data_IF_283336517416
#
_entry.id   IF_283336517416
#
_cell.length_a   1.000
_cell.length_b   1.000
_cell.length_c   1.000
_cell.angle_alpha   90.00
_cell.angle_beta   90.00
_cell.angle_gamma   90.00
#
_symmetry.space_group_name_H-M   'P 1'
#
loop_
_entity.id
_entity.type
_entity.pdbx_description
1 polymer ?
#
# COMPACT_ATOMS: atom_id res chain seq x y z
N UNK A 1 -16.85 25.12 23.70
CA UNK A 1 -18.23 24.73 23.96
C UNK A 1 -19.49 25.39 23.21
N UNK A 2 -19.18 25.71 21.86
CA UNK A 2 -20.30 26.29 21.10
C UNK A 2 -21.72 25.60 20.27
N UNK A 3 -21.39 24.05 20.85
CA UNK A 3 -22.17 23.18 20.16
C UNK A 3 -23.41 23.31 19.81
N UNK A 4 -24.36 23.66 21.13
CA UNK A 4 -25.35 23.25 21.32
C UNK A 4 -25.92 25.07 21.90
N UNK A 5 -26.49 25.52 21.62
CA UNK A 5 -27.65 26.81 22.10
C UNK A 5 -28.33 26.69 23.24
N UNK A 6 -27.77 26.81 24.14
CA UNK A 6 -27.77 27.28 25.52
C UNK A 6 -29.49 27.40 25.66
N UNK A 7 -30.34 26.49 26.65
CA UNK A 7 -31.65 26.91 26.49
C UNK A 7 -31.47 27.78 28.17
N UNK A 8 -32.37 27.93 28.50
CA UNK A 8 -32.83 28.67 29.91
C UNK A 8 -32.22 27.65 30.65
N UNK A 9 -33.04 26.66 30.57
CA UNK A 9 -32.84 25.45 31.88
C UNK A 9 -31.61 24.59 32.00
N UNK A 10 -30.33 24.32 30.90
CA UNK A 10 -29.16 23.85 30.91
C UNK A 10 -27.96 25.07 31.41
N UNK A 11 -28.59 26.13 30.95
CA UNK A 11 -27.99 27.32 32.04
C UNK A 11 -28.15 27.98 33.55
N UNK A 12 -29.13 27.33 33.81
CA UNK A 12 -29.51 27.76 35.38
C UNK A 12 -29.41 26.35 36.07
N UNK A 13 -28.89 25.26 35.45
CA UNK A 13 -28.23 23.76 35.91
C UNK A 13 -26.87 24.42 36.19
N UNK A 14 -26.48 24.55 34.91
CA UNK A 14 -24.59 24.82 35.37
C UNK A 14 -24.38 26.48 36.23
N UNK A 15 -25.17 27.42 36.20
CA UNK A 15 -25.44 28.15 36.75
C UNK A 15 -25.65 27.77 38.51
N UNK A 16 -26.60 27.61 38.78
CA UNK A 16 -27.05 26.68 39.78
C UNK A 16 -25.71 26.04 40.97
N UNK A 17 -25.52 24.93 39.65
CA UNK A 17 -24.31 24.41 40.62
C UNK A 17 -22.98 25.35 40.75
N UNK A 18 -22.55 26.20 39.86
CA UNK A 18 -21.57 26.85 39.54
C UNK A 18 -21.73 27.77 40.61
N UNK A 19 -23.05 28.50 40.81
CA UNK A 19 -23.00 29.58 42.11
C UNK A 19 -22.99 28.88 43.59
N UNK A 20 -23.59 28.00 43.90
CA UNK A 20 -23.71 26.80 45.00
C UNK A 20 -22.16 26.51 45.70
N UNK A 21 -21.24 26.21 44.40
CA UNK A 21 -19.76 26.56 44.28
C UNK A 21 -18.74 27.38 44.78
N UNK A 22 -19.43 28.06 44.30
CA UNK A 22 -18.59 29.73 43.75
C UNK A 22 -18.92 30.53 45.51
N UNK A 23 -20.48 30.57 45.75
CA UNK A 23 -21.02 31.14 46.77
C UNK A 23 -21.20 30.53 48.47
N UNK A 24 -19.80 30.23 48.56
CA UNK A 24 -19.99 29.49 50.48
C UNK A 24 -19.27 30.39 51.00
N UNK A 25 -19.55 30.20 52.37
CA UNK A 25 -19.26 31.26 53.18
C UNK A 25 -17.59 31.53 53.39
N UNK A 26 -16.84 30.26 53.42
CA UNK A 26 -15.50 30.00 53.49
C UNK A 26 -14.82 30.71 52.17
N UNK A 27 -15.55 30.98 51.16
CA UNK A 27 -15.28 31.17 49.23
C UNK A 27 -15.29 33.09 49.61
N UNK A 28 -16.42 33.17 50.11
CA UNK A 28 -16.77 34.64 50.89
C UNK A 28 -15.87 35.52 51.66
N UNK A 29 -15.74 34.69 53.01
CA UNK A 29 -14.00 35.13 54.04
C UNK A 29 -13.06 35.01 53.29
N UNK A 30 -12.79 34.59 51.85
CA UNK A 30 -11.46 34.27 51.97
C UNK A 30 -11.36 34.93 50.60
N UNK A 31 -12.45 35.65 50.03
CA UNK A 31 -12.34 37.03 49.17
C UNK A 31 -11.93 38.31 49.79
N UNK A 32 -12.59 38.53 51.08
CA UNK A 32 -12.79 39.67 51.66
C UNK A 32 -11.20 39.45 52.30
N UNK A 33 -10.67 38.30 52.62
CA UNK A 33 -9.52 38.25 53.31
C UNK A 33 -8.51 38.74 52.58
N UNK A 34 -8.78 38.24 51.62
CA UNK A 34 -8.10 38.27 50.08
C UNK A 34 -7.79 40.00 49.94
N UNK A 35 -8.74 41.12 50.07
CA UNK A 35 -8.73 42.32 50.02
C UNK A 35 -8.80 42.79 51.10
N UNK A 36 -8.19 42.04 51.92
CA UNK A 36 -7.63 43.05 53.67
C UNK A 36 -9.06 43.93 54.17
N UNK A 37 -10.35 43.29 53.48
CA UNK A 37 -11.00 43.54 54.18
C UNK A 37 -11.71 43.11 55.70
N UNK A 38 -11.32 41.85 54.99
CA UNK A 38 -12.24 40.99 56.67
C UNK A 38 -11.62 39.68 57.10
N UNK A 39 -10.86 39.79 57.48
CA UNK A 39 -10.24 40.75 58.96
C UNK A 39 -9.87 41.97 58.56
N UNK A 40 -9.64 43.08 59.27
CA UNK A 40 -9.08 44.46 58.27
C UNK A 40 -7.99 44.18 58.62
N UNK A 41 -7.21 43.89 57.42
CA UNK A 41 -5.63 43.63 56.99
C UNK A 41 -4.96 44.63 56.11
N UNK A 42 -4.65 46.17 56.26
CA UNK A 42 -4.42 46.95 54.60
C UNK A 42 -2.93 46.08 54.25
N UNK A 43 -2.18 45.76 55.97
CA UNK A 43 -0.82 45.46 55.46
C UNK A 43 -0.71 44.49 54.22
N UNK A 44 -1.75 43.08 54.27
CA UNK A 44 -1.87 42.50 52.99
C UNK A 44 -2.34 43.09 51.34
N UNK A 45 -2.61 44.29 51.53
CA UNK A 45 -2.94 44.51 50.10
C UNK A 45 -1.49 45.66 49.89
N UNK A 46 -0.91 46.34 50.96
CA UNK A 46 -0.07 46.83 51.02
C UNK A 46 1.01 46.33 50.11
N UNK A 47 1.61 44.87 50.70
CA UNK A 47 2.52 43.96 50.41
C UNK A 47 2.15 43.83 48.91
N UNK A 48 1.23 43.18 48.45
CA UNK A 48 1.05 43.07 46.68
C UNK A 48 1.50 44.07 46.16
N UNK A 49 1.24 45.54 46.30
CA UNK A 49 1.88 46.59 45.65
C UNK A 49 2.93 47.16 45.75
N UNK A 50 3.80 46.51 46.87
CA UNK A 50 5.23 46.37 47.38
C UNK A 50 5.86 45.44 46.48
N UNK A 51 4.88 44.77 45.81
CA UNK A 51 5.83 43.69 44.50
C UNK A 51 6.05 44.50 43.49
N UNK A 52 7.78 45.18 43.92
CA UNK A 52 8.22 45.67 42.33
C UNK A 52 8.14 43.66 41.57
N UNK A 53 8.18 44.12 40.12
CA UNK A 53 8.38 43.05 39.52
C UNK A 53 9.97 42.82 39.51
N UNK A 54 9.75 41.68 41.03
CA UNK A 54 11.30 40.95 40.99
C UNK A 54 11.52 40.10 39.42
N UNK A 55 12.48 41.51 38.92
CA UNK A 55 13.75 40.36 38.14
C UNK A 55 14.05 39.16 38.55
N UNK A 56 13.66 38.23 38.19
CA UNK A 56 13.22 36.67 38.36
C UNK A 56 14.86 36.14 39.18
N UNK A 57 14.83 35.96 40.76
CA UNK A 57 15.63 36.11 41.50
C UNK A 57 16.65 34.67 40.46
N UNK A 58 18.04 35.08 40.18
CA UNK A 58 18.96 33.76 39.38
C UNK A 58 18.80 32.44 40.46
N UNK A 59 17.64 32.15 40.52
CA UNK A 59 17.69 30.82 41.02
C UNK A 59 18.52 29.84 40.26
N UNK A 60 20.06 29.73 40.66
CA UNK A 60 20.55 28.54 41.02
C UNK A 60 19.63 27.16 40.65
N UNK A 61 19.68 26.83 39.31
CA UNK A 61 19.62 26.07 38.37
C UNK A 61 20.43 26.22 37.11
N UNK A 62 22.18 26.68 37.64
CA UNK A 62 22.41 26.77 36.44
C UNK A 62 22.97 25.01 36.14
N UNK A 63 22.37 24.18 35.52
CA UNK A 63 22.90 22.70 35.04
C UNK A 63 24.37 22.92 34.83
N UNK A 64 25.03 21.95 36.27
CA UNK A 64 26.25 22.27 36.15
C UNK A 64 26.91 21.74 34.79
N UNK A 65 27.82 22.90 34.47
CA UNK A 65 27.88 22.94 32.70
C UNK A 65 28.89 21.90 31.99
N UNK A 66 28.61 20.56 31.65
CA UNK A 66 29.52 19.56 31.83
C UNK A 66 31.11 20.55 31.52
N UNK A 67 32.03 20.29 32.10
CA UNK A 67 33.16 20.56 31.76
C UNK A 67 33.74 19.79 30.93
N UNK A 68 33.63 18.66 29.99
CA UNK A 68 34.17 17.51 29.18
C UNK A 68 32.74 16.90 28.46
N UNK A 69 33.36 16.95 27.14
CA UNK A 69 32.44 16.13 25.83
C UNK A 69 32.15 15.34 26.06
N UNK A 70 32.82 14.16 27.03
CA UNK A 70 31.60 12.92 27.49
C UNK A 70 30.81 13.21 28.35
N UNK A 71 30.80 14.04 29.40
CA UNK A 71 29.37 14.24 30.26
C UNK A 71 28.27 15.57 29.27
N UNK A 72 29.03 16.30 28.26
CA UNK A 72 27.85 16.50 27.76
C UNK A 72 27.19 15.73 26.64
N UNK A 73 27.79 14.68 26.06
CA UNK A 73 27.02 13.82 25.55
C UNK A 73 26.33 12.62 26.39
N UNK A 74 26.50 12.65 27.48
CA UNK A 74 25.67 12.06 28.25
C UNK A 74 24.57 12.94 28.74
N UNK A 75 24.53 14.16 29.38
CA UNK A 75 23.61 15.20 29.51
C UNK A 75 22.96 15.34 27.85
N UNK A 76 23.10 15.28 26.84
CA UNK A 76 22.18 15.29 25.60
C UNK A 76 21.80 14.13 25.35
N UNK A 77 21.84 13.02 25.72
CA UNK A 77 20.93 11.70 25.93
C UNK A 77 20.13 11.37 26.91
N UNK A 78 20.39 12.26 28.22
CA UNK A 78 19.24 12.22 29.33
C UNK A 78 18.09 13.49 28.81
N UNK A 79 18.27 14.35 28.37
CA UNK A 79 17.74 15.28 27.73
C UNK A 79 16.82 14.58 26.75
N UNK A 80 17.04 13.93 25.72
CA UNK A 80 16.60 13.06 24.59
C UNK A 80 15.35 12.23 25.26
N UNK A 81 16.11 11.18 26.26
CA UNK A 81 15.24 10.16 26.94
C UNK A 81 13.96 10.84 27.54
N UNK A 82 14.36 11.75 28.37
CA UNK A 82 13.26 12.56 29.07
C UNK A 82 12.11 13.37 27.90
N UNK A 83 12.61 14.00 26.76
CA UNK A 83 11.91 14.54 26.21
C UNK A 83 11.28 13.30 25.48
N UNK A 84 11.48 12.49 25.40
CA UNK A 84 10.97 10.91 24.90
C UNK A 84 9.68 10.80 25.83
N UNK A 85 10.38 10.35 27.14
CA UNK A 85 9.14 10.27 27.96
C UNK A 85 8.26 11.54 27.86
N UNK A 86 8.29 12.67 28.29
CA UNK A 86 7.62 13.72 28.21
C UNK A 86 6.44 13.66 26.91
N UNK A 87 7.09 13.69 25.91
CA UNK A 87 6.18 13.30 24.69
C UNK A 87 5.50 12.00 24.55
N UNK A 88 5.74 11.07 25.13
CA UNK A 88 4.66 9.60 25.46
C UNK A 88 3.74 10.05 26.52
N UNK A 89 4.21 10.51 27.31
CA UNK A 89 2.87 11.19 28.74
C UNK A 89 1.84 11.97 27.60
N UNK A 90 2.29 13.19 27.28
CA UNK A 90 1.61 13.90 26.55
C UNK A 90 0.80 13.07 25.60
N UNK A 91 1.39 12.08 24.74
CA UNK A 91 -0.01 11.85 23.94
C UNK A 91 -0.67 11.16 24.41
N UNK A 92 -0.22 10.50 25.88
CA UNK A 92 -1.22 9.77 26.27
C UNK A 92 -2.26 10.29 26.82
N UNK A 93 -2.26 11.77 27.45
CA UNK A 93 -2.98 12.59 28.18
C UNK A 93 -3.78 13.34 27.14
N UNK A 94 -3.12 13.57 25.75
CA UNK A 94 -4.22 13.96 24.18
C UNK A 94 -4.99 13.03 24.15
N UNK A 95 -4.56 11.63 24.18
CA UNK A 95 -5.85 10.25 23.82
C UNK A 95 -6.73 10.30 25.29
N UNK A 96 -6.60 10.98 26.46
CA UNK A 96 -7.54 10.57 27.26
C UNK A 96 -7.94 12.17 27.55
N UNK A 97 -7.76 13.17 26.71
CA UNK A 97 -8.82 14.56 26.59
C UNK A 97 -10.03 14.47 25.74
N UNK A 98 -8.85 14.28 24.52
CA UNK A 98 -9.84 13.17 23.25
C UNK A 98 -11.00 12.47 23.82
N UNK A 99 -11.01 11.19 24.30
CA UNK A 99 -11.80 10.32 24.74
C UNK A 99 -12.84 11.10 25.91
N UNK A 100 -12.79 12.15 26.61
CA UNK A 100 -13.59 12.69 27.20
C UNK A 100 -14.08 13.64 26.46
N UNK A 101 -13.51 14.04 25.63
CA UNK A 101 -13.95 15.35 24.79
C UNK A 101 -15.74 15.04 24.31
N UNK A 102 -14.81 13.07 23.43
CA UNK A 102 -15.94 12.56 22.70
C UNK A 102 -16.98 11.82 23.09
N UNK A 103 -16.99 11.37 24.73
CA UNK A 103 -17.86 10.80 24.96
C UNK A 103 -18.76 11.92 25.95
N UNK A 104 -18.63 13.47 26.14
CA UNK A 104 -18.95 14.36 25.93
C UNK A 104 -20.11 14.93 25.06
N UNK A 105 -19.53 14.83 23.89
CA UNK A 105 -20.01 15.43 22.45
C UNK A 105 -21.01 14.16 21.82
N UNK A 106 -21.03 12.88 22.88
CA UNK A 106 -22.15 12.20 22.12
C UNK A 106 -23.06 12.19 22.99
N UNK A 107 -22.72 12.65 24.30
CA UNK A 107 -23.81 12.91 25.26
C UNK A 107 -24.76 13.97 24.85
N UNK A 108 -23.94 15.09 24.23
CA UNK A 108 -24.47 16.58 24.13
C UNK A 108 -25.88 15.91 22.68
N UNK A 109 -25.08 15.64 21.63
CA UNK A 109 -25.98 14.73 20.87
C UNK A 109 -27.28 14.21 20.39
N UNK A 110 -27.12 13.27 22.08
CA UNK A 110 -28.17 12.57 22.39
C UNK A 110 -28.88 13.44 23.29
N UNK A 111 -28.84 14.49 23.52
CA UNK A 111 -29.46 15.16 24.57
C UNK A 111 -30.49 16.21 23.46
N UNK A 112 -29.63 16.60 22.27
CA UNK A 112 -30.14 17.64 21.40
C UNK A 112 -31.03 16.93 21.01
N UNK A 113 -30.63 15.61 20.00
CA UNK A 113 -31.82 14.01 19.50
C UNK A 113 -33.18 13.95 20.15
N UNK A 114 -33.01 13.86 21.53
CA UNK A 114 -34.03 14.07 22.94
C UNK A 114 -35.31 14.97 22.73
N UNK A 115 -34.34 16.36 22.37
CA UNK A 115 -34.81 17.57 22.88
C UNK A 115 -36.04 17.88 21.26
N UNK A 116 -34.92 17.08 20.06
CA UNK A 116 -35.89 17.41 18.88
C UNK A 116 -37.13 16.66 18.53
N UNK A 117 -36.61 15.57 19.29
CA UNK A 117 -38.25 14.56 19.50
C UNK A 117 -39.40 15.05 20.36
N UNK A 118 -39.02 15.75 21.32
CA UNK A 118 -39.78 16.09 22.18
C UNK A 118 -41.10 17.98 21.72
N UNK A 119 -39.94 17.93 20.70
CA UNK A 119 -40.52 19.15 20.00
C UNK A 119 -41.38 18.58 18.29
N UNK A 120 -41.53 17.61 18.09
CA UNK A 120 -41.98 17.36 17.03
C UNK A 120 -43.21 17.49 16.83
N UNK A 121 -43.74 18.28 16.37
CA UNK A 121 -45.62 18.30 15.60
C UNK A 121 -45.69 16.94 15.81
N UNK A 122 -46.95 16.92 16.26
CA UNK A 122 -48.07 15.12 16.12
C UNK A 122 -48.48 15.40 15.00
N UNK A 123 -48.39 16.55 13.94
CA UNK A 123 -48.84 16.50 12.32
C UNK A 123 -50.46 16.37 12.67
N UNK A 124 -51.02 16.96 14.05
CA UNK A 124 -52.38 16.68 14.26
C UNK A 124 -52.69 18.31 13.77
N UNK A 125 -52.13 19.05 13.48
CA UNK A 125 -53.06 20.35 12.76
C UNK A 125 -53.52 20.59 11.31
N UNK A 126 -54.51 20.48 10.75
CA UNK A 126 -54.77 20.94 9.43
C UNK A 126 -54.19 22.06 8.51
N UNK A 127 -53.27 21.73 7.96
CA UNK A 127 -52.18 22.63 7.29
C UNK A 127 -53.10 23.83 6.42
N UNK A 128 -54.49 23.37 6.04
CA UNK A 128 -55.24 23.76 4.89
C UNK A 128 -56.12 25.33 5.82
N UNK A 129 -56.25 25.03 7.25
CA UNK A 129 -56.55 26.22 8.15
C UNK A 129 -55.88 26.38 9.12
N UNK A 130 -55.06 26.91 9.34
CA UNK A 130 -54.04 26.92 10.20
C UNK A 130 -54.58 28.13 11.18
N UNK A 131 -55.86 29.19 10.98
CA UNK A 131 -56.14 30.26 11.56
C UNK A 131 -57.27 30.00 12.41
N UNK A 132 -57.88 28.59 12.26
CA UNK A 132 -58.94 28.32 12.97
C UNK A 132 -58.74 27.38 14.05
N UNK A 133 -59.71 27.49 15.55
CA UNK A 133 -59.36 26.39 16.36
C UNK A 133 -60.29 25.40 16.02
N UNK A 134 -58.69 24.57 16.24
CA UNK A 134 -59.21 23.01 15.90
C UNK A 134 -58.99 22.42 17.37
N UNK A 135 -60.15 21.38 17.43
CA UNK A 135 -60.43 20.68 18.76
C UNK A 135 -60.25 19.10 18.19
N UNK A 136 -59.47 18.73 18.80
CA UNK A 136 -58.86 16.88 18.76
C UNK A 136 -59.69 16.26 20.27
N UNK A 137 -60.07 14.78 19.44
CA UNK A 137 -60.77 14.00 20.18
C UNK A 137 -59.91 13.54 20.90
N UNK A 138 -59.55 12.54 22.52
CA UNK A 138 -58.96 12.24 22.82
C UNK A 138 -58.39 10.67 21.90
N UNK A 139 -59.23 10.01 21.38
CA UNK A 139 -59.16 8.60 20.26
C UNK A 139 -58.17 9.00 19.51
N UNK A 140 -58.57 10.28 18.74
CA UNK A 140 -57.70 10.91 18.00
C UNK A 140 -56.18 11.42 18.27
N UNK A 141 -56.01 11.87 19.49
CA UNK A 141 -54.52 11.95 19.41
C UNK A 141 -54.23 10.60 19.84
N UNK A 142 -54.71 9.47 20.30
CA UNK A 142 -54.08 8.05 20.78
C UNK A 142 -53.52 7.83 19.54
N UNK A 143 -54.83 7.60 18.39
CA UNK A 143 -54.29 7.06 17.11
C UNK A 143 -53.35 7.27 16.31
N UNK A 144 -53.13 8.97 16.60
CA UNK A 144 -51.58 9.38 16.23
C UNK A 144 -50.34 9.07 16.83
N UNK A 145 -50.50 8.96 18.12
CA UNK A 145 -49.79 8.21 19.12
C UNK A 145 -49.17 6.77 18.97
N UNK A 146 -49.84 6.41 18.49
CA UNK A 146 -49.65 4.56 18.60
C UNK A 146 -49.15 4.79 17.00
N UNK A 147 -49.32 5.32 15.52
CA UNK A 147 -49.12 5.48 14.33
C UNK A 147 -47.79 6.40 14.55
N UNK A 148 -47.42 6.83 15.51
CA UNK A 148 -45.97 7.22 15.43
C UNK A 148 -45.17 6.56 15.90
N UNK A 149 -45.35 5.59 17.52
CA UNK A 149 -45.04 4.95 17.51
C UNK A 149 -44.48 3.81 17.16
N UNK A 150 -45.33 3.05 16.22
CA UNK A 150 -45.24 2.03 15.14
C UNK A 150 -44.04 2.43 14.36
N UNK A 151 -44.32 3.40 13.34
CA UNK A 151 -43.48 3.93 12.79
C UNK A 151 -42.23 4.22 12.89
N UNK A 152 -42.16 4.77 14.00
CA UNK A 152 -40.63 4.39 14.61
C UNK A 152 -40.14 3.14 14.75
N UNK A 153 -41.01 2.35 15.32
CA UNK A 153 -40.34 0.64 15.62
C UNK A 153 -40.32 0.35 14.34
N UNK A 154 -41.00 0.91 13.23
CA UNK A 154 -40.39 -0.03 12.17
C UNK A 154 -39.26 0.69 11.38
N UNK A 155 -39.02 1.82 11.75
CA UNK A 155 -37.44 2.35 11.22
C UNK A 155 -36.22 1.56 12.02
N UNK A 156 -36.84 1.61 13.49
CA UNK A 156 -35.42 1.10 14.24
C UNK A 156 -35.42 -0.70 13.68
N UNK A 157 -36.40 -1.41 13.35
CA UNK A 157 -36.35 -2.65 13.21
C UNK A 157 -35.54 -2.67 11.71
N UNK A 158 -36.09 -1.96 10.62
CA UNK A 158 -35.45 -1.75 9.51
C UNK A 158 -33.90 -1.17 9.45
N UNK A 159 -33.55 -0.61 10.54
CA UNK A 159 -32.27 -0.61 10.66
C UNK A 159 -31.33 -1.28 11.23
N UNK A 160 -32.22 -2.71 12.26
CA UNK A 160 -31.53 -3.35 12.57
C UNK A 160 -31.35 -4.51 11.83
N UNK A 161 -32.30 -4.86 10.63
CA UNK A 161 -31.98 -5.49 9.57
C UNK A 161 -31.22 -4.99 8.86
N UNK A 162 -30.66 -3.80 8.76
CA UNK A 162 -29.27 -3.33 7.98
C UNK A 162 -28.29 -3.41 8.57
N UNK A 163 -28.04 -3.43 9.51
CA UNK A 163 -27.21 -4.04 10.25
C UNK A 163 -26.23 -5.29 10.71
N UNK A 164 -27.94 -6.01 10.74
CA UNK A 164 -27.68 -7.97 10.81
C UNK A 164 -27.30 -8.19 9.20
N UNK A 165 -27.76 -7.50 8.38
CA UNK A 165 -27.37 -8.13 6.52
C UNK A 165 -25.71 -7.75 6.64
N UNK A 166 -25.52 -6.40 7.07
CA UNK A 166 -23.79 -5.95 7.16
C UNK A 166 -23.25 -7.43 7.66
N UNK A 167 -23.49 -7.19 8.97
CA UNK A 167 -22.86 -8.62 9.63
C UNK A 167 -22.69 -9.86 8.82
N UNK A 168 -23.97 -10.44 8.16
CA UNK A 168 -24.22 -11.78 7.75
C UNK A 168 -22.81 -11.52 6.70
N UNK A 169 -22.97 -10.04 5.88
CA UNK A 169 -22.03 -10.38 4.80
C UNK A 169 -20.33 -10.24 4.67
N UNK A 170 -20.25 -9.40 6.00
CA UNK A 170 -19.06 -9.88 6.69
C UNK A 170 -18.48 -11.53 7.07
N UNK A 171 -19.78 -11.98 7.56
CA UNK A 171 -18.71 -13.54 7.88
C UNK A 171 -19.15 -14.15 6.77
N UNK A 172 -19.82 -14.32 5.36
CA UNK A 172 -19.55 -14.55 4.19
C UNK A 172 -18.69 -14.55 3.84
N UNK A 173 -17.91 -13.24 3.42
CA UNK A 173 -16.68 -12.74 3.45
C UNK A 173 -15.45 -13.71 3.80
N UNK A 174 -15.45 -13.63 5.50
CA UNK A 174 -14.53 -14.34 5.91
C UNK A 174 -14.80 -16.39 6.08
N UNK A 175 -15.64 -16.79 5.78
CA UNK A 175 -15.73 -17.91 5.27
C UNK A 175 -15.57 -17.99 3.83
N UNK A 176 -15.83 -17.07 3.28
CA UNK A 176 -15.02 -17.33 1.60
C UNK A 176 -13.23 -17.57 1.66
N UNK A 177 -12.49 -16.28 2.60
CA UNK A 177 -11.44 -16.16 2.05
C UNK A 177 -10.55 -17.83 3.70
N UNK A 178 -11.41 -17.98 4.51
CA UNK A 178 -11.06 -19.32 4.70
C UNK A 178 -11.41 -20.58 4.23
N UNK A 179 -12.66 -21.15 3.07
CA UNK A 179 -12.20 -22.10 2.01
C UNK A 179 -11.13 -21.35 1.38
N UNK A 180 -10.86 -20.06 0.64
CA UNK A 180 -9.77 -20.11 -0.06
C UNK A 180 -7.73 -20.83 0.59
N UNK A 181 -8.08 -20.03 1.42
CA UNK A 181 -6.48 -20.55 2.30
C UNK A 181 -6.61 -22.45 2.66
N UNK A 182 -7.81 -22.80 2.96
CA UNK A 182 -7.56 -23.94 3.07
C UNK A 182 -7.39 -25.08 1.78
N UNK A 183 -8.13 -24.48 0.63
CA UNK A 183 -7.73 -24.83 -0.94
C UNK A 183 -6.35 -24.68 -1.04
N UNK A 184 -5.87 -23.56 -0.89
CA UNK A 184 -4.24 -23.33 -0.99
C UNK A 184 -3.27 -24.18 -0.11
N UNK A 185 -3.50 -24.68 1.33
CA UNK A 185 -2.72 -25.45 2.03
C UNK A 185 -3.08 -27.34 1.20
N UNK A 186 -4.23 -27.84 0.64
CA UNK A 186 -4.50 -28.50 0.15
C UNK A 186 -3.87 -28.71 -1.15
N UNK A 187 -3.54 -27.74 -1.95
CA UNK A 187 -2.87 -27.81 -3.19
C UNK A 187 -1.33 -28.02 -2.39
N UNK A 188 -0.69 -26.82 -1.84
CA UNK A 188 0.80 -27.24 -1.29
C UNK A 188 1.20 -28.13 -0.93
N UNK A 189 0.40 -29.24 -0.33
CA UNK A 189 0.13 -30.70 0.54
C UNK A 189 0.22 -31.08 -0.82
N UNK A 190 -0.11 -31.51 -1.80
CA UNK A 190 -0.31 -31.63 -3.03
C UNK A 190 0.94 -32.30 -4.00
N UNK A 191 1.22 -30.52 -4.10
CA UNK A 191 2.60 -30.43 -4.56
C UNK A 191 3.92 -31.20 -3.83
N UNK A 192 3.72 -31.53 -2.20
CA UNK A 192 4.74 -31.97 -1.53
C UNK A 192 4.53 -33.36 -1.70
N UNK A 193 3.58 -33.75 -1.60
CA UNK A 193 3.35 -35.44 -1.63
C UNK A 193 3.91 -35.52 -3.50
N UNK A 194 3.46 -34.79 -4.31
CA UNK A 194 3.74 -35.35 -5.59
C UNK A 194 5.56 -35.07 -5.99
N UNK A 195 5.79 -34.07 -4.98
CA UNK A 195 7.59 -34.08 -5.27
C UNK A 195 8.50 -35.27 -4.33
N UNK A 196 7.76 -35.49 -3.88
CA UNK A 196 8.39 -36.96 -3.09
C UNK A 196 8.31 -38.42 -3.48
N UNK A 197 7.49 -38.09 -4.14
CA UNK A 197 7.21 -39.61 -5.11
C UNK A 197 7.88 -39.39 -6.33
N UNK A 198 8.05 -38.33 -7.23
CA UNK A 198 9.32 -38.08 -7.88
C UNK A 198 10.74 -38.26 -7.40
N UNK A 199 10.92 -37.81 -6.34
CA UNK A 199 12.56 -38.12 -5.25
C UNK A 199 12.37 -39.75 -5.18
N UNK A 200 11.56 -40.33 -5.01
CA UNK A 200 11.14 -41.69 -4.43
C UNK A 200 11.89 -42.85 -5.98
N UNK A 201 11.10 -42.28 -6.97
CA UNK A 201 10.94 -42.78 -8.34
C UNK A 201 12.44 -42.56 -8.70
N UNK A 202 12.95 -41.14 -8.82
CA UNK A 202 14.30 -40.63 -9.29
C UNK A 202 15.18 -41.62 -8.59
N UNK A 203 15.43 -41.87 -7.11
CA UNK A 203 15.88 -43.05 -6.26
C UNK A 203 16.02 -44.05 -6.56
N UNK A 204 14.82 -44.81 -7.23
CA UNK A 204 14.22 -46.35 -7.50
C UNK A 204 15.03 -46.52 -8.70
N UNK A 205 15.16 -45.46 -9.58
CA UNK A 205 15.58 -45.48 -10.74
C UNK A 205 17.15 -45.49 -11.28
N UNK A 206 17.53 -44.66 -10.54
CA UNK A 206 19.45 -44.72 -9.65
C UNK A 206 19.69 -45.83 -9.79
N UNK A 207 19.21 -46.72 -8.76
CA UNK A 207 19.27 -47.71 -7.93
C UNK A 207 19.26 -49.05 -8.89
N UNK A 208 18.06 -49.66 -9.79
CA UNK A 208 18.24 -49.98 -10.79
C UNK A 208 19.30 -50.22 -12.14
N UNK A 209 20.06 -48.43 -12.11
CA UNK A 209 21.21 -48.29 -13.07
C UNK A 209 22.32 -48.75 -12.60
N UNK A 210 22.48 -48.79 -11.17
CA UNK A 210 23.99 -49.48 -10.62
C UNK A 210 23.10 -50.96 -10.49
N UNK A 211 22.59 -51.67 -10.26
CA UNK A 211 22.27 -52.95 -10.41
C UNK A 211 22.37 -53.23 -11.92
N UNK A 212 21.78 -52.63 -13.22
CA UNK A 212 22.44 -52.94 -14.52
C UNK A 212 23.71 -52.69 -14.45
N UNK A 213 24.20 -52.09 -13.86
CA UNK A 213 25.89 -51.71 -14.54
C UNK A 213 26.43 -52.38 -13.76
N UNK A 214 26.08 -53.08 -12.69
CA UNK A 214 26.98 -53.93 -11.85
C UNK A 214 26.84 -55.59 -12.72
N UNK A 215 25.45 -55.54 -12.94
CA UNK A 215 25.75 -57.28 -14.15
C UNK A 215 26.19 -57.17 -15.44
N UNK A 216 26.34 -55.72 -15.71
CA UNK A 216 27.05 -55.58 -17.55
C UNK A 216 28.79 -55.86 -17.01
N UNK A 217 28.79 -55.19 -15.96
CA UNK A 217 30.54 -55.33 -15.63
C UNK A 217 30.93 -56.55 -14.87
N UNK A 218 30.28 -57.47 -14.45
CA UNK A 218 30.21 -58.79 -14.45
C UNK A 218 30.07 -59.80 -15.65
N UNK A 219 29.31 -59.46 -16.60
CA UNK A 219 29.47 -59.74 -17.87
C UNK A 219 30.51 -59.81 -18.65
N UNK A 220 31.00 -58.40 -18.68
CA UNK A 220 32.96 -58.53 -19.06
C UNK A 220 33.40 -59.12 -17.99
N UNK A 221 33.21 -58.95 -17.19
CA UNK A 221 34.74 -59.50 -16.48
C UNK A 221 34.42 -60.93 -17.05
N UNK A 222 33.33 -62.33 -16.65
CA UNK A 222 33.49 -63.71 -17.63
C UNK A 222 33.77 -63.60 -18.85
N UNK A 223 33.30 -62.52 -19.94
CA UNK A 223 33.96 -62.56 -21.21
C UNK A 223 34.96 -62.52 -21.25
N UNK A 224 35.86 -61.93 -20.76
CA UNK A 224 37.55 -61.89 -20.66
C UNK A 224 38.20 -63.18 -19.74
N UNK A 225 37.53 -63.56 -18.68
CA UNK A 225 38.02 -64.61 -18.33
C UNK A 225 37.70 -65.94 -19.34
N UNK A 226 36.70 -65.77 -20.27
CA UNK A 226 36.62 -66.47 -21.51
C UNK A 226 37.52 -66.14 -22.11
N UNK A 227 37.90 -65.36 -22.59
CA UNK A 227 39.08 -64.97 -23.83
C UNK A 227 40.09 -65.30 -23.22
N UNK A 228 40.55 -65.36 -21.85
CA UNK A 228 41.91 -65.60 -21.36
C UNK A 228 41.96 -66.88 -21.20
N UNK A 229 41.27 -67.94 -20.72
CA UNK A 229 41.15 -69.41 -21.23
C UNK A 229 41.22 -69.54 -22.54
N UNK A 230 40.24 -69.01 -23.17
CA UNK A 230 41.20 -69.46 -24.97
C UNK A 230 42.33 -69.08 -25.89
N UNK A 231 42.58 -67.96 -25.11
CA UNK A 231 44.12 -67.55 -25.13
C UNK A 231 45.34 -68.59 -24.51
N UNK A 232 45.15 -69.03 -23.42
CA UNK A 232 45.57 -69.98 -22.57
C UNK A 232 45.56 -71.48 -23.16
N UNK A 233 44.46 -71.82 -23.99
CA UNK A 233 44.06 -73.16 -24.61
C UNK A 233 44.93 -73.02 -26.15
N UNK A 234 44.90 -71.76 -26.53
CA UNK A 234 45.49 -71.54 -27.96
C UNK A 234 47.10 -71.22 -28.04
N UNK A 235 47.42 -70.47 -26.60
CA UNK A 235 49.09 -71.13 -26.18
C UNK A 235 49.32 -72.50 -25.93
N UNK A 236 48.43 -73.50 -25.61
CA UNK A 236 48.74 -75.00 -25.35
C UNK A 236 48.85 -75.48 -26.71
N UNK A 237 47.84 -75.27 -27.97
CA UNK A 237 47.92 -75.65 -29.31
C UNK A 237 49.42 -74.91 -30.04
N UNK A 238 49.65 -74.31 -29.18
CA UNK A 238 50.75 -73.37 -29.91
C UNK A 238 52.12 -73.95 -29.25
N UNK A 239 52.29 -75.16 -28.38
CA UNK A 239 53.31 -75.69 -28.27
C UNK A 239 52.80 -76.87 -28.92
N UNK A 240 51.84 -77.64 -28.99
CA UNK A 240 52.06 -78.60 -29.88
C UNK A 240 52.26 -78.55 -30.87
N UNK A 241 51.47 -77.28 -31.79
CA UNK A 241 52.37 -77.17 -32.89
C UNK A 241 53.89 -76.92 -33.24
N UNK A 242 54.72 -75.97 -32.33
CA UNK A 242 56.34 -76.24 -32.10
C UNK A 242 56.44 -77.65 -31.86
N UNK A 243 56.23 -78.10 -31.55
CA UNK A 243 56.78 -79.92 -31.20
C UNK A 243 56.37 -80.88 -32.94
N UNK A 244 55.41 -80.15 -33.66
CA UNK A 244 55.49 -80.60 -34.93
C UNK A 244 56.51 -79.93 -35.87
N UNK A 245 56.51 -78.34 -35.88
CA UNK A 245 57.72 -78.18 -36.63
C UNK A 245 59.08 -77.30 -36.81
N UNK A 246 59.52 -78.85 -35.89
CA UNK A 246 61.13 -79.16 -35.38
C UNK A 246 61.24 -79.99 -36.67
N UNK A 247 60.60 -80.39 -37.27
CA UNK A 247 60.88 -81.78 -38.22
C UNK A 247 60.55 -80.72 -40.19
N UNK A 248 61.42 -80.02 -40.37
CA UNK A 248 61.53 -79.77 -42.01
C UNK A 248 62.24 -78.46 -41.37
N UNK A 249 63.49 -78.62 -42.72
CA UNK A 249 64.57 -77.51 -43.47
C UNK A 249 63.65 -76.84 -43.86
N UNK A 250 64.41 -75.21 -44.58
CA UNK A 250 65.20 -75.24 -46.02
C UNK A 250 64.88 -73.46 -45.94
N UNK A 251 65.80 -72.67 -45.92
CA UNK A 251 66.47 -71.64 -46.71
C UNK A 251 65.29 -70.51 -47.58
N UNK A 252 66.25 -69.51 -48.21
CA UNK A 252 65.51 -67.91 -48.66
C UNK A 252 65.22 -67.48 -50.11
N UNK A 253 64.80 -66.10 -49.70
CA UNK A 253 64.87 -65.27 -50.70
C UNK A 253 64.36 -64.08 -50.43
N UNK A 254 65.07 -62.93 -51.06
CA UNK A 254 65.29 -61.38 -51.60
C UNK A 254 63.45 -61.23 -52.53
N UNK A 255 63.82 -59.77 -51.15
CA UNK A 255 63.31 -58.90 -52.46
C UNK A 255 62.50 -57.72 -52.72
N UNK A 256 61.20 -56.82 -52.42
CA UNK A 256 61.37 -55.56 -52.89
C UNK A 256 60.05 -54.54 -52.44
N UNK A 257 60.35 -53.60 -52.40
CA UNK A 257 59.61 -52.47 -52.40
C UNK A 257 58.32 -52.07 -53.63
N UNK A 258 57.62 -51.38 -53.38
CA UNK A 258 57.56 -50.25 -52.87
C UNK A 258 56.01 -49.37 -52.14
N UNK A 259 56.17 -48.30 -51.70
CA UNK A 259 55.46 -47.01 -51.20
C UNK A 259 54.02 -47.34 -51.54
N UNK A 260 53.17 -46.96 -51.34
CA UNK A 260 51.82 -46.02 -51.82
C UNK A 260 50.83 -45.72 -50.55
N UNK A 261 50.35 -44.13 -50.38
CA UNK A 261 49.72 -43.62 -50.24
C UNK A 261 48.21 -44.32 -49.77
N UNK A 262 47.24 -44.14 -48.41
CA UNK A 262 46.09 -43.70 -48.61
C UNK A 262 45.71 -43.09 -47.48
N UNK A 263 45.71 -41.92 -46.98
CA UNK A 263 44.51 -41.48 -45.72
C UNK A 263 43.44 -40.85 -46.30
N UNK A 264 42.05 -41.43 -46.26
CA UNK A 264 40.85 -40.93 -46.68
C UNK A 264 40.01 -40.93 -45.41
N UNK A 265 39.41 -39.88 -44.93
CA UNK A 265 37.90 -39.70 -44.57
C UNK A 265 37.06 -40.74 -43.28
N UNK A 266 37.00 -40.07 -42.22
CA UNK A 266 35.49 -39.44 -41.93
C UNK A 266 35.70 -39.45 -40.61
N UNK A 267 34.55 -37.63 -40.32
CA UNK A 267 33.64 -36.85 -41.03
C UNK A 267 33.83 -35.62 -39.27
N UNK A 268 33.87 -34.55 -40.08
CA UNK A 268 33.64 -33.35 -39.40
C UNK A 268 32.29 -33.17 -38.80
N UNK A 269 31.46 -32.82 -38.48
CA UNK A 269 30.38 -32.31 -38.17
C UNK A 269 30.62 -30.78 -38.09
N UNK A 270 29.86 -30.00 -39.25
CA UNK A 270 29.80 -28.64 -39.59
C UNK A 270 28.82 -28.48 -38.80
N UNK A 271 28.88 -27.02 -37.92
CA UNK A 271 27.41 -26.24 -36.94
C UNK A 271 27.12 -25.36 -37.97
N UNK A 272 25.82 -24.88 -38.67
CA UNK A 272 25.67 -23.83 -39.58
C UNK A 272 25.40 -22.28 -38.82
N UNK A 273 26.35 -21.49 -39.64
CA UNK A 273 26.35 -19.84 -39.29
C UNK A 273 25.52 -19.54 -39.72
N UNK A 274 24.39 -18.63 -39.44
CA UNK A 274 23.10 -17.95 -39.65
C UNK A 274 23.58 -16.12 -40.42
N UNK A 275 23.51 -16.84 -41.25
CA UNK A 275 23.10 -15.30 -42.33
C UNK A 275 21.84 -14.19 -40.95
N UNK A 276 22.25 -12.88 -41.42
CA UNK A 276 21.43 -11.97 -42.10
C UNK A 276 21.41 -11.12 -42.86
N UNK A 277 20.62 -11.35 -44.27
CA UNK A 277 20.92 -10.43 -45.68
C UNK A 277 19.41 -9.38 -45.40
N UNK A 278 19.51 -8.21 -44.67
CA UNK A 278 18.02 -7.49 -45.21
C UNK A 278 19.07 -5.72 -45.17
N UNK A 279 18.57 -4.97 -46.10
CA UNK A 279 19.23 -3.58 -46.35
C UNK A 279 18.32 -2.35 -45.31
N UNK A 280 19.29 -1.46 -45.35
CA UNK A 280 18.80 -0.37 -44.81
C UNK A 280 18.12 0.89 -45.27
N UNK A 281 17.03 1.53 -45.06
CA UNK A 281 16.44 2.81 -45.17
C UNK A 281 17.64 3.88 -45.28
N UNK A 282 18.16 4.37 -46.19
CA UNK A 282 18.49 5.60 -46.11
C UNK A 282 16.86 7.15 -45.55
N UNK A 283 17.75 7.89 -45.08
CA UNK A 283 16.80 8.92 -44.70
C UNK A 283 17.28 9.84 -43.53
N UNK A 284 17.99 10.78 -43.71
CA UNK A 284 18.78 11.70 -43.63
C UNK A 284 17.78 12.73 -42.21
N UNK A 285 17.84 13.15 -41.41
CA UNK A 285 17.96 14.61 -41.18
C UNK A 285 18.42 15.10 -39.48
N UNK A 286 19.49 15.74 -39.85
CA UNK A 286 19.82 17.02 -39.25
C UNK A 286 19.90 16.86 -37.32
N UNK A 287 21.08 16.49 -37.02
CA UNK A 287 21.37 17.00 -36.02
C UNK A 287 22.00 18.60 -35.27
N UNK A 288 21.01 19.23 -34.60
CA UNK A 288 21.21 20.16 -33.90
C UNK A 288 21.52 20.14 -32.28
N UNK A 289 23.08 20.16 -32.57
CA UNK A 289 23.57 20.10 -31.00
C UNK A 289 24.00 21.26 -30.34
N UNK A 290 22.75 21.45 -29.64
CA UNK A 290 22.53 22.63 -28.63
C UNK A 290 23.52 22.63 -27.59
N UNK A 291 24.28 23.38 -27.57
CA UNK A 291 25.38 23.52 -26.46
C UNK A 291 24.90 24.24 -25.55
N UNK A 292 24.90 23.73 -24.40
CA UNK A 292 24.68 24.46 -22.50
C UNK A 292 25.00 23.15 -21.75
N UNK A 293 26.30 23.32 -21.29
CA UNK A 293 26.49 22.41 -20.43
C UNK A 293 27.85 23.21 -19.73
N UNK A 294 27.24 24.28 -18.63
CA UNK A 294 28.23 25.62 -18.01
C UNK A 294 27.22 26.17 -17.10
N UNK A 295 26.21 25.23 -15.92
CA UNK A 295 26.15 26.47 -14.93
C UNK A 295 25.67 25.08 -13.93
N UNK A 296 25.70 24.54 -13.21
CA UNK A 296 25.13 24.29 -11.74
C UNK A 296 26.20 23.70 -10.82
N UNK A 297 27.19 23.94 -10.28
CA UNK A 297 28.16 23.86 -9.22
C UNK A 297 27.57 24.32 -7.77
N UNK A 298 26.60 23.93 -7.48
CA UNK A 298 26.59 23.57 -5.54
C UNK A 298 25.15 23.22 -5.06
N UNK A 299 25.61 22.33 -5.02
CA UNK A 299 24.94 20.53 -4.04
C UNK A 299 25.79 20.32 -3.40
N UNK A 300 25.57 20.49 -1.85
CA UNK A 300 25.99 19.69 -1.23
C UNK A 300 25.89 18.44 -0.47
N UNK A 301 26.16 16.91 -1.97
CA UNK A 301 25.71 15.74 -1.76
C UNK A 301 27.21 15.45 -1.21
N UNK A 302 26.93 14.45 -0.16
CA UNK A 302 27.84 13.41 0.66
C UNK A 302 28.64 12.34 -0.39
N UNK A 303 29.86 12.43 -0.24
CA UNK A 303 30.43 11.31 -0.97
C UNK A 303 30.10 10.07 -1.39
N UNK A 304 30.37 9.73 -2.65
CA UNK A 304 29.80 8.41 -2.81
C UNK A 304 30.88 7.63 -1.66
N UNK A 305 29.86 6.39 -1.38
CA UNK A 305 30.58 5.27 -0.40
C UNK A 305 31.32 3.89 -1.37
N UNK A 306 32.72 4.17 -1.18
CA UNK A 306 33.37 3.35 -2.21
C UNK A 306 33.80 1.70 -0.91
N UNK A 307 33.48 0.97 -1.49
CA UNK A 307 33.72 -0.56 -1.15
C UNK A 307 34.73 -1.02 -1.06
N UNK A 308 35.51 -1.69 -0.08
CA UNK A 308 36.49 -2.14 0.41
C UNK A 308 37.46 -2.92 -0.59
N UNK A 309 37.01 -3.18 -1.73
CA UNK A 309 37.17 -3.32 -3.07
C UNK A 309 37.63 -2.97 -3.79
N UNK A 310 36.79 -1.18 -3.96
CA UNK A 310 37.50 -0.14 -4.67
C UNK A 310 36.21 0.23 -5.80
N UNK A 311 35.63 -0.79 -5.65
CA UNK A 311 34.47 -0.69 -6.85
C UNK A 311 33.83 0.80 -6.17
N UNK A 312 33.38 1.55 -6.97
CA UNK A 312 32.12 2.77 -7.20
C UNK A 312 31.02 2.15 -7.09
N UNK A 313 29.94 1.84 -5.89
CA UNK A 313 28.85 1.17 -5.82
C UNK A 313 27.54 1.85 -6.57
N UNK A 314 27.54 2.46 -7.80
CA UNK A 314 26.17 2.76 -8.42
C UNK A 314 24.77 2.22 -7.56
N UNK A 315 23.83 3.09 -7.12
CA UNK A 315 22.67 3.35 -6.75
C UNK A 315 21.89 2.51 -7.30
N UNK A 316 21.57 1.84 -7.20
CA UNK A 316 20.47 0.80 -7.82
C UNK A 316 19.36 1.68 -7.90
N UNK A 317 18.43 1.77 -9.07
CA UNK A 317 17.52 3.01 -9.43
C UNK A 317 16.56 2.67 -8.59
N UNK A 318 15.98 1.53 -7.73
CA UNK A 318 14.65 1.17 -6.68
C UNK A 318 15.18 1.96 -5.62
N UNK A 319 16.18 2.39 -5.24
CA UNK A 319 16.07 3.13 -4.24
C UNK A 319 15.04 5.08 -4.34
N UNK A 320 15.61 5.83 -5.36
CA UNK A 320 15.02 6.95 -5.19
C UNK A 320 13.25 7.04 -5.41
N UNK A 321 12.96 6.00 -6.00
CA UNK A 321 11.22 5.99 -5.39
C UNK A 321 10.86 5.95 -3.86
N UNK A 322 11.71 5.54 -3.12
CA UNK A 322 11.23 5.62 -2.17
C UNK A 322 11.20 6.23 -0.86
N UNK A 323 12.29 6.99 -1.54
CA UNK A 323 12.50 8.52 -0.20
C UNK A 323 11.45 9.56 -0.43
N UNK A 324 10.60 9.69 -1.35
CA UNK A 324 9.37 10.60 -1.36
C UNK A 324 8.50 10.62 -0.98
N UNK A 325 7.93 9.16 0.09
CA UNK A 325 6.83 8.75 0.34
C UNK A 325 6.55 9.40 1.72
N UNK A 326 7.39 10.14 2.73
CA UNK A 326 7.17 10.32 3.57
C UNK A 326 6.86 12.26 4.05
N UNK A 327 6.16 13.00 3.44
CA UNK A 327 5.57 14.34 3.92
C UNK A 327 3.86 13.94 3.98
N UNK A 328 3.75 13.48 5.35
CA UNK A 328 2.31 13.75 5.69
C UNK A 328 1.75 15.17 4.98
N UNK A 329 0.58 15.17 4.78
CA UNK A 329 0.06 16.50 5.34
C UNK A 329 -1.23 16.40 6.14
N UNK A 330 -0.91 16.56 7.35
CA UNK A 330 -1.70 16.92 8.11
C UNK A 330 -1.41 18.26 9.19
N UNK A 331 -2.10 19.88 8.16
CA UNK A 331 -2.17 20.25 9.30
C UNK A 331 -2.85 21.92 8.58
N UNK A 332 -3.70 22.10 9.17
CA UNK A 332 -4.64 23.74 8.87
C UNK A 332 -3.78 24.68 7.98
N UNK A 333 -4.61 24.40 7.19
CA UNK A 333 -4.70 26.11 6.13
C UNK A 333 -5.86 26.97 7.07
N UNK A 334 -4.87 28.17 7.58
CA UNK A 334 -5.37 29.31 7.43
C UNK A 334 -4.22 30.57 7.34
N UNK A 335 -4.11 31.16 6.51
CA UNK A 335 -3.38 32.34 6.88
C UNK A 335 -1.89 32.35 6.43
N UNK A 336 -1.69 32.50 4.89
CA UNK A 336 -1.06 33.65 4.64
C UNK A 336 -0.62 33.59 2.84
N UNK A 337 -1.14 35.01 2.48
CA UNK A 337 -0.64 35.02 0.91
C UNK A 337 0.29 35.96 0.83
N UNK A 338 0.77 35.21 -0.29
CA UNK A 338 2.32 35.88 -1.66
C UNK A 338 3.85 35.95 -0.62
N UNK A 339 4.42 35.44 -1.15
CA UNK A 339 5.56 35.53 -2.29
C UNK A 339 5.95 34.51 -3.22
N UNK A 340 6.11 34.53 -4.44
CA UNK A 340 6.68 33.19 -5.15
C UNK A 340 7.88 33.37 -5.67
N UNK A 341 8.98 33.24 -5.38
CA UNK A 341 9.99 32.78 -6.24
C UNK A 341 10.49 31.80 -6.30
N UNK A 342 11.07 31.12 -7.18
CA UNK A 342 11.47 29.87 -7.74
C UNK A 342 10.81 28.39 -7.87
N UNK A 343 10.73 28.01 -9.88
CA UNK A 343 10.71 27.31 -10.36
C UNK A 343 10.20 25.99 -9.63
N UNK A 344 9.32 25.31 -9.16
CA UNK A 344 9.26 24.34 -8.50
C UNK A 344 8.04 23.59 -9.45
N UNK A 345 7.80 22.76 -9.71
CA UNK A 345 6.76 21.96 -10.43
C UNK A 345 5.65 22.77 -9.64
N UNK A 346 4.38 23.45 -10.18
CA UNK A 346 3.34 23.58 -9.51
C UNK A 346 2.46 22.36 -9.15
N UNK A 347 1.91 22.36 -7.28
CA UNK A 347 1.25 21.67 -6.96
C UNK A 347 -0.05 21.45 -7.63
N UNK A 348 -0.88 20.11 -7.98
CA UNK A 348 -2.20 20.61 -8.57
C UNK A 348 -2.82 20.78 -7.35
N UNK A 349 -3.84 21.58 -7.24
CA UNK A 349 -4.99 21.73 -6.58
C UNK A 349 -6.17 20.73 -6.24
N UNK A 350 -6.55 20.55 -4.99
CA UNK A 350 -7.92 19.27 -5.36
C UNK A 350 -8.98 19.82 -5.91
N UNK A 351 -9.07 21.49 -6.36
CA UNK A 351 -10.36 21.53 -7.07
C UNK A 351 -9.91 20.88 -8.92
N UNK A 352 -8.86 21.74 -9.08
CA UNK A 352 -8.15 21.08 -10.26
C UNK A 352 -8.12 19.47 -10.76
N UNK A 353 -7.87 18.89 -10.05
CA UNK A 353 -7.87 17.43 -9.80
C UNK A 353 -9.42 17.10 -10.07
N UNK A 354 -10.69 17.48 -9.70
CA UNK A 354 -12.12 17.54 -9.38
C UNK A 354 -12.06 17.65 -10.44
N UNK A 355 -11.73 18.98 -11.31
CA UNK A 355 -12.07 18.98 -13.04
C UNK A 355 -11.47 18.50 -13.48
N UNK A 356 -10.42 17.73 -13.19
CA UNK A 356 -9.63 16.88 -14.46
C UNK A 356 -10.14 15.32 -14.35
N UNK A 357 -11.10 14.87 -13.34
CA UNK A 357 -11.14 13.64 -12.57
C UNK A 357 -12.72 14.02 -13.75
N UNK A 358 -13.44 15.21 -13.55
CA UNK A 358 -15.21 14.85 -14.35
C UNK A 358 -14.84 15.03 -15.95
N UNK A 359 -13.63 15.93 -16.39
CA UNK A 359 -13.30 15.86 -17.72
C UNK A 359 -13.03 14.16 -18.04
N UNK A 360 -12.66 13.52 -17.30
CA UNK A 360 -12.29 12.04 -17.78
C UNK A 360 -13.48 11.14 -18.04
N UNK A 361 -14.32 11.77 -16.96
CA UNK A 361 -15.86 10.63 -17.06
C UNK A 361 -16.49 11.35 -18.28
N UNK A 362 -16.54 12.34 -18.71
CA UNK A 362 -17.44 13.09 -19.57
C UNK A 362 -16.82 12.50 -20.96
N UNK A 363 -15.36 12.75 -20.81
CA UNK A 363 -15.20 12.26 -22.03
C UNK A 363 -14.76 10.79 -22.67
N UNK A 364 -15.69 9.32 -21.63
CA UNK A 364 -15.13 8.56 -21.48
C UNK A 364 -15.71 7.56 -22.63
N UNK A 365 -16.43 7.84 -23.13
CA UNK A 365 -16.81 7.45 -24.45
C UNK A 365 -15.64 7.44 -25.37
N UNK A 366 -14.99 7.99 -25.67
CA UNK A 366 -13.56 7.79 -26.50
C UNK A 366 -12.77 7.09 -25.85
N UNK A 367 -12.36 7.45 -24.17
CA UNK A 367 -11.33 6.32 -23.47
C UNK A 367 -12.29 5.00 -23.91
N UNK A 368 -13.24 4.40 -24.00
CA UNK A 368 -13.92 2.93 -24.14
C UNK A 368 -13.37 2.04 -25.84
N UNK A 369 -13.19 3.68 -26.80
CA UNK A 369 -12.65 2.86 -28.25
C UNK A 369 -11.57 2.82 -27.89
N UNK A 370 -10.95 1.54 -28.27
CA UNK A 370 -9.38 1.38 -28.84
C UNK A 370 -9.09 2.36 -30.07
N UNK A 371 -10.21 2.65 -30.85
CA UNK A 371 -9.78 3.67 -32.25
C UNK A 371 -9.53 5.12 -31.56
N UNK A 372 -10.41 5.38 -30.90
CA UNK A 372 -10.66 6.25 -30.46
C UNK A 372 -9.73 7.32 -29.10
N UNK A 373 -9.08 6.08 -28.58
CA UNK A 373 -8.01 6.03 -27.30
C UNK A 373 -7.32 7.74 -27.59
N UNK A 374 -6.86 7.34 -28.99
CA UNK A 374 -6.11 9.27 -29.19
C UNK A 374 -6.52 10.58 -29.47
N UNK A 375 -7.77 10.54 -29.68
CA UNK A 375 -8.46 11.11 -29.18
C UNK A 375 -8.98 12.03 -28.13
N UNK A 376 -9.25 11.05 -27.07
CA UNK A 376 -9.32 10.90 -25.32
C UNK A 376 -8.29 11.72 -25.10
N UNK A 377 -7.13 11.15 -25.59
CA UNK A 377 -5.77 11.91 -24.98
C UNK A 377 -5.49 13.24 -25.58
N UNK A 378 -5.78 13.80 -26.64
CA UNK A 378 -5.85 15.17 -27.44
C UNK A 378 -7.18 16.09 -26.51
N UNK A 379 -7.90 15.65 -25.99
CA UNK A 379 -9.23 15.98 -25.79
C UNK A 379 -9.51 16.74 -24.35
N UNK A 380 -8.64 15.60 -23.81
CA UNK A 380 -7.79 15.63 -22.29
C UNK A 380 -7.19 16.67 -22.14
N UNK A 381 -5.99 16.65 -23.40
CA UNK A 381 -4.90 17.68 -23.14
C UNK A 381 -5.26 19.11 -23.57
N UNK A 382 -6.55 19.32 -24.68
CA UNK A 382 -6.86 20.40 -24.78
C UNK A 382 -7.65 21.20 -23.88
N UNK A 383 -8.26 20.63 -23.20
CA UNK A 383 -8.77 20.87 -21.71
C UNK A 383 -7.85 21.47 -20.54
N UNK A 384 -7.33 20.79 -20.31
CA UNK A 384 -5.97 21.47 -19.66
C UNK A 384 -5.08 22.55 -20.31
N UNK A 385 -5.12 22.78 -21.80
CA UNK A 385 -4.78 24.33 -21.75
C UNK A 385 -5.72 25.51 -22.03
N UNK A 386 -7.03 25.19 -22.22
CA UNK A 386 -7.97 26.09 -22.24
C UNK A 386 -8.33 26.67 -21.12
N UNK A 387 -8.07 26.11 -19.71
CA UNK A 387 -8.35 26.72 -18.48
C UNK A 387 -7.01 26.88 -18.39
N UNK A 388 -6.93 28.43 -17.96
CA UNK A 388 -6.03 29.64 -17.78
C UNK A 388 -5.17 28.92 -16.62
N UNK A 389 -6.00 28.17 -15.69
CA UNK A 389 -5.23 27.84 -14.46
C UNK A 389 -4.70 26.42 -13.98
N UNK A 390 -4.99 25.78 -15.58
CA UNK A 390 -4.48 24.13 -15.17
C UNK A 390 -3.26 23.90 -15.96
N UNK A 391 -2.20 24.37 -15.74
CA UNK A 391 -0.71 23.94 -16.00
C UNK A 391 -0.61 22.34 -15.96
N UNK A 392 -0.96 21.67 -16.21
CA UNK A 392 -0.83 20.44 -16.39
C UNK A 392 -0.06 19.75 -17.60
N UNK A 393 1.12 19.72 -17.58
CA UNK A 393 2.02 18.88 -18.65
C UNK A 393 1.18 17.45 -19.30
N UNK A 394 1.02 16.83 -18.27
CA UNK A 394 0.63 15.35 -18.60
C UNK A 394 -0.31 14.56 -18.15
N UNK A 395 -1.65 15.42 -18.37
CA UNK A 395 -2.99 14.93 -17.85
C UNK A 395 -3.65 13.68 -17.36
N UNK A 396 -3.04 12.87 -18.48
CA UNK A 396 -3.06 11.36 -18.27
C UNK A 396 -2.26 10.82 -17.20
N UNK A 397 -1.02 11.50 -17.52
CA UNK A 397 -0.20 10.42 -16.23
C UNK A 397 -0.54 10.70 -14.33
N UNK A 398 -1.19 12.29 -14.20
CA UNK A 398 -1.62 12.65 -13.44
C UNK A 398 -3.04 11.72 -13.38
N UNK A 399 -4.15 11.68 -14.12
CA UNK A 399 -4.97 10.94 -13.81
C UNK A 399 -4.60 9.75 -13.21
N UNK A 400 -4.27 8.78 -14.43
CA UNK A 400 -3.37 7.13 -13.74
C UNK A 400 -3.04 7.58 -12.56
N UNK A 401 -2.19 8.50 -11.90
CA UNK A 401 -1.75 8.36 -10.79
C UNK A 401 -2.79 8.71 -9.32
N UNK A 402 -3.59 9.66 -9.46
CA UNK A 402 -4.78 9.80 -8.70
C UNK A 402 -5.68 8.15 -8.68
N UNK A 403 -6.00 7.69 -10.07
CA UNK A 403 -6.61 6.40 -9.86
C UNK A 403 -5.96 5.74 -9.25
N UNK A 404 -4.57 5.09 -9.37
CA UNK A 404 -3.89 4.13 -8.61
C UNK A 404 -3.79 4.93 -7.03
N UNK A 405 -3.79 5.88 -6.78
CA UNK A 405 -3.85 6.18 -5.34
C UNK A 405 -5.28 5.95 -4.65
N UNK A 406 -6.22 6.38 -5.50
CA UNK A 406 -7.65 6.23 -4.79
C UNK A 406 -7.86 4.65 -4.81
N UNK A 407 -7.32 4.03 -5.69
CA UNK A 407 -7.46 2.33 -5.43
C UNK A 407 -6.68 1.83 -4.27
N UNK A 408 -5.45 2.44 -3.91
CA UNK A 408 -5.14 1.88 -2.97
C UNK A 408 -5.84 2.19 -1.44
N UNK A 409 -6.24 3.78 -1.51
CA UNK A 409 -7.33 4.19 0.13
C UNK A 409 -8.42 3.53 -0.47
N UNK A 410 -8.69 2.90 -1.38
CA UNK A 410 -9.91 1.96 -1.05
C UNK A 410 -9.94 0.40 -0.50
N UNK A 411 -8.69 0.09 -1.32
CA UNK A 411 -8.43 -1.39 -0.03
C UNK A 411 -7.93 -1.36 1.26
N UNK A 412 -7.12 0.10 1.26
CA UNK A 412 -7.09 0.02 3.54
C UNK A 412 -8.66 0.75 3.54
N UNK A 413 -9.12 1.30 3.08
CA UNK A 413 -10.49 1.61 3.45
C UNK A 413 -11.66 -0.08 3.88
N UNK A 414 -11.27 -0.43 2.68
CA UNK A 414 -12.23 -1.73 2.86
C UNK A 414 -11.73 -3.13 3.99
N UNK A 415 -9.83 -2.79 4.00
CA UNK A 415 -9.49 -3.58 5.11
C UNK A 415 -9.71 -2.94 6.39
N UNK A 416 -10.09 -1.38 6.90
CA UNK A 416 -10.24 -1.16 8.61
C UNK A 416 -11.76 -0.74 8.42
N UNK A 417 -12.65 -0.47 7.66
CA UNK A 417 -13.83 -0.15 7.95
C UNK A 417 -15.12 -1.17 7.46
N UNK A 418 -14.52 -1.87 6.14
CA UNK A 418 -15.34 -3.12 6.03
C UNK A 418 -16.20 -2.09 5.15
N UNK A 419 -16.02 -0.87 4.43
CA UNK A 419 -17.08 -0.44 3.73
C UNK A 419 -16.09 0.67 3.17
N UNK A 420 -15.98 1.05 1.76
CA UNK A 420 -15.18 2.20 1.26
C UNK A 420 -16.13 3.56 0.93
N UNK A 421 -15.64 4.19 1.86
CA UNK A 421 -16.50 5.79 1.90
C UNK A 421 -15.52 6.66 1.08
N UNK A 422 -16.49 6.88 0.33
CA UNK A 422 -15.78 8.39 -0.76
C UNK A 422 -16.20 9.59 0.23
N UNK A 423 -15.64 10.45 1.14
CA UNK A 423 -16.02 11.61 1.94
C UNK A 423 -15.45 12.95 1.28
N UNK A 424 -14.80 13.18 -0.57
CA UNK A 424 -14.64 13.64 -0.59
C UNK A 424 -15.09 13.58 -2.34
N UNK A 425 -15.41 15.30 -3.06
CA UNK A 425 -16.19 15.47 -4.31
C UNK A 425 -14.95 14.35 -5.41
N UNK A 426 -13.53 14.54 -4.96
CA UNK A 426 -12.52 14.25 -6.37
C UNK A 426 -12.38 12.57 -5.56
N UNK A 427 -13.25 11.94 -4.24
CA UNK A 427 -12.70 10.54 -4.72
C UNK A 427 -14.04 9.92 -5.30
N UNK A 428 -15.05 10.63 -5.14
CA UNK A 428 -16.38 10.53 -5.93
C UNK A 428 -15.99 10.49 -7.48
N UNK A 429 -15.63 11.29 -7.80
CA UNK A 429 -15.53 11.01 -9.78
C UNK A 429 -14.00 10.62 -9.37
N UNK A 430 -13.62 10.22 -8.46
CA UNK A 430 -12.48 8.78 -8.99
C UNK A 430 -12.82 7.53 -9.08
N UNK A 431 -13.89 7.74 -7.99
CA UNK A 431 -14.64 6.23 -7.86
C UNK A 431 -15.43 5.84 -9.08
N UNK A 432 -16.19 6.96 -10.15
CA UNK A 432 -16.65 6.98 -10.95
C UNK A 432 -16.04 6.31 -11.88
N UNK A 433 -14.83 7.29 -11.81
CA UNK A 433 -14.13 6.98 -13.42
C UNK A 433 -13.31 5.18 -13.35
N UNK A 434 -12.76 5.01 -11.96
CA UNK A 434 -12.85 3.38 -11.99
C UNK A 434 -13.18 2.73 -12.53
N UNK A 435 -14.41 3.09 -12.04
CA UNK A 435 -16.13 2.17 -11.81
C UNK A 435 -16.00 1.90 -13.82
N UNK A 436 -16.03 3.04 -14.26
CA UNK A 436 -16.06 2.78 -15.68
C UNK A 436 -14.65 1.97 -16.28
N UNK A 437 -13.46 2.44 -16.13
CA UNK A 437 -12.48 1.80 -16.35
C UNK A 437 -12.25 0.45 -16.17
N UNK A 438 -12.90 -0.20 -15.26
CA UNK A 438 -12.95 -1.32 -14.90
C UNK A 438 -14.15 -2.33 -15.38
N UNK A 439 -15.65 -1.57 -15.50
CA UNK A 439 -16.57 -2.44 -16.42
C UNK A 439 -16.10 -2.24 -18.07
N UNK A 440 -15.51 -1.57 -18.62
CA UNK A 440 -14.35 -1.61 -19.82
C UNK A 440 -13.33 -2.86 -19.55
N UNK A 441 -12.86 -3.05 -18.51
CA UNK A 441 -11.92 -4.14 -18.82
C UNK A 441 -12.20 -5.32 -18.67
N UNK A 442 -13.32 -5.82 -17.88
CA UNK A 442 -14.37 -6.69 -17.83
C UNK A 442 -15.15 -6.97 -18.57
N UNK A 443 -15.63 -6.19 -19.64
CA UNK A 443 -16.29 -5.89 -20.95
C UNK A 443 -14.81 -6.80 -22.11
N UNK A 444 -13.98 -6.47 -22.15
CA UNK A 444 -12.63 -6.81 -22.73
C UNK A 444 -12.21 -8.19 -22.37
N UNK A 445 -12.12 -8.52 -20.94
CA UNK A 445 -12.06 -10.18 -20.98
C UNK A 445 -13.04 -10.86 -21.61
N UNK A 446 -13.88 -10.79 -21.64
CA UNK A 446 -15.64 -11.10 -21.68
C UNK A 446 -15.33 -11.37 -23.44
N UNK A 447 -15.37 -10.49 -24.03
CA UNK A 447 -15.42 -10.05 -25.46
C UNK A 447 -14.07 -11.49 -26.11
N UNK A 448 -13.16 -11.28 -25.21
CA UNK A 448 -11.86 -12.52 -25.87
C UNK A 448 -12.34 -13.71 -25.10
N UNK A 449 -12.70 -14.05 -23.87
CA UNK A 449 -13.07 -15.25 -23.63
C UNK A 449 -14.30 -16.19 -24.65
N UNK A 450 -14.53 -15.17 -24.90
CA UNK A 450 -16.03 -15.56 -26.29
C UNK A 450 -15.38 -16.23 -27.01
N UNK A 451 -14.47 -15.22 -28.28
CA UNK A 451 -13.36 -15.49 -29.06
C UNK A 451 -12.57 -16.55 -28.79
N UNK A 452 -11.91 -17.11 -27.91
CA UNK A 452 -11.85 -18.08 -27.42
C UNK A 452 -12.27 -19.14 -27.12
N UNK A 453 -13.51 -19.18 -27.10
CA UNK A 453 -14.55 -19.96 -26.95
C UNK A 453 -15.40 -20.46 -28.65
N UNK A 454 -15.61 -19.82 -29.19
CA UNK A 454 -15.97 -19.97 -30.62
C UNK A 454 -14.82 -20.60 -31.07
N UNK A 455 -13.86 -19.97 -31.25
CA UNK A 455 -12.03 -20.89 -31.89
C UNK A 455 -12.13 -22.30 -31.14
N UNK A 456 -12.34 -22.55 -30.19
CA UNK A 456 -12.33 -23.96 -29.57
C UNK A 456 -13.48 -24.90 -30.17
N UNK A 457 -14.69 -24.23 -29.98
CA UNK A 457 -15.62 -24.76 -30.87
C UNK A 457 -15.65 -25.22 -32.40
N UNK A 458 -15.39 -24.35 -33.13
CA UNK A 458 -14.53 -24.03 -34.55
C UNK A 458 -13.59 -25.56 -35.06
N UNK A 459 -12.80 -25.69 -34.28
CA UNK A 459 -11.48 -27.15 -33.96
C UNK A 459 -11.85 -28.10 -33.59
N UNK A 460 -13.16 -28.06 -32.80
CA UNK A 460 -14.02 -29.44 -32.62
C UNK A 460 -14.84 -30.27 -33.82
#
# INVERSE_FOLDING_TARGET
MGFIRTTKRPFWQLFDTAWKEAVTSSNIEAAFATTGLHPFDPERVLKKLQIRPCTPPDTIYQPRTPTSIVGLRKLVKRIKQQQHQISRENLALDKEILLIESRQFQKALNQERRRRKRGRAMGLLDPSNPSLAQFFSPAKVQSIRENLAASEAAKKDEQARKEDAKLQRTILKEQKEADIIQQRMEREAARQVTKQQKEMDKAARAAQRQIDKELRDEKKAQEQKEKEERAAVRLQSRLNKKMIEESKNHLPNRESRPSISQRVAKSRFQSPARVPTDPPPEGYDDIVISTNLMAACSLNLPPPKISRSGRVIKPTKHLQDYLYIFISPSITASALSQVSTSGGPRRINDRERVELACCAIGLCGLYMNPKTRREFKLRLQEFCRDEPNLSIQNPERVLYRMEKNQRFLNQQNEKTSGTAWSETDLAQALDEWIEIVDGFRQEREQRQAEEEHTERSSNQ
#
